data_IF_357490482119
#
_entry.id   IF_357490482119
#
_cell.length_a   1.000
_cell.length_b   1.000
_cell.length_c   1.000
_cell.angle_alpha   90.00
_cell.angle_beta   90.00
_cell.angle_gamma   90.00
#
_symmetry.space_group_name_H-M   'P 1'
#
loop_
_entity.id
_entity.type
_entity.pdbx_description
1 polymer ?
#
# COMPACT_ATOMS: atom_id res chain seq x y z
N UNK A 1 4.13 -8.84 -31.23
CA UNK A 1 3.19 -9.31 -30.36
C UNK A 1 2.57 -8.22 -29.83
N UNK A 2 0.71 -8.20 -29.85
CA UNK A 2 0.12 -6.91 -29.66
C UNK A 2 0.23 -7.24 -27.94
N UNK A 3 0.74 -5.92 -27.13
CA UNK A 3 0.66 -5.76 -26.01
C UNK A 3 -1.14 -5.52 -25.45
N UNK A 4 -1.45 -6.69 -25.12
CA UNK A 4 -2.98 -6.65 -24.45
C UNK A 4 -2.03 -5.68 -23.37
N UNK A 5 -2.79 -4.10 -23.68
CA UNK A 5 -2.64 -3.00 -22.34
C UNK A 5 -3.81 -3.72 -21.48
N UNK A 6 -3.53 -4.27 -20.32
CA UNK A 6 -3.99 -4.68 -19.49
C UNK A 6 -5.05 -3.64 -18.70
N UNK A 7 -6.01 -3.68 -19.03
CA UNK A 7 -7.27 -2.48 -19.14
C UNK A 7 -7.25 -2.43 -17.32
N UNK A 8 -6.36 -1.44 -17.08
CA UNK A 8 -6.39 -1.45 -15.49
C UNK A 8 -7.61 -0.55 -15.08
N UNK A 9 -8.68 -0.55 -14.09
CA UNK A 9 -9.69 -0.02 -13.81
C UNK A 9 -9.13 1.07 -12.68
N UNK A 10 -10.34 2.22 -12.54
CA UNK A 10 -10.62 2.74 -11.85
C UNK A 10 -11.83 3.12 -11.37
N UNK A 11 -12.35 2.33 -9.86
CA UNK A 11 -13.38 3.24 -9.83
C UNK A 11 -13.94 3.32 -8.39
N UNK A 12 -15.57 3.65 -7.98
CA UNK A 12 -15.97 4.40 -6.65
C UNK A 12 -16.04 2.63 -5.94
N UNK A 13 -16.05 2.59 -4.74
CA UNK A 13 -16.67 1.48 -3.72
C UNK A 13 -16.53 1.55 -2.65
N UNK A 14 -17.03 0.30 -2.01
CA UNK A 14 -16.74 0.47 -0.10
C UNK A 14 -15.56 0.78 0.62
N UNK A 15 -14.50 0.54 -0.35
CA UNK A 15 -13.54 0.39 0.25
C UNK A 15 -12.72 1.40 -0.90
N UNK A 16 -11.16 1.82 -0.33
CA UNK A 16 -10.33 2.16 -0.99
C UNK A 16 -9.09 0.97 -1.01
N UNK A 17 -8.98 0.37 -2.31
CA UNK A 17 -7.90 -0.13 -2.38
C UNK A 17 -7.54 -0.38 -3.61
N UNK A 18 -5.97 -1.26 -3.84
CA UNK A 18 -5.68 -1.78 -4.92
C UNK A 18 -5.58 -3.25 -5.30
N UNK A 19 -6.28 -4.29 -5.92
CA UNK A 19 -6.69 -5.59 -6.32
C UNK A 19 -5.06 -5.73 -6.56
N UNK A 20 -4.62 -6.99 -5.66
CA UNK A 20 -3.19 -7.11 -6.06
C UNK A 20 -2.99 -8.20 -7.24
N UNK A 21 -3.87 -8.88 -7.75
CA UNK A 21 -3.77 -9.90 -8.74
C UNK A 21 -3.81 -8.50 -9.79
N UNK A 22 -5.20 -7.82 -10.26
CA UNK A 22 -5.95 -7.44 -11.36
C UNK A 22 -5.01 -5.93 -11.67
N UNK A 23 -4.78 -5.23 -10.51
CA UNK A 23 -4.51 -4.20 -10.30
C UNK A 23 -5.16 -3.03 -10.28
N UNK A 24 -6.53 -3.25 -10.24
CA UNK A 24 -8.11 -2.54 -10.39
C UNK A 24 -7.53 -1.48 -8.89
N UNK A 25 -8.06 -0.15 -9.19
CA UNK A 25 -7.97 0.44 -8.12
C UNK A 25 -9.44 1.10 -7.67
N UNK A 26 -10.15 0.43 -6.34
CA UNK A 26 -11.27 0.89 -5.90
C UNK A 26 -10.91 2.23 -4.78
N UNK A 27 -11.85 3.52 -4.66
CA UNK A 27 -11.65 4.31 -4.58
C UNK A 27 -12.93 4.67 -3.30
N UNK A 28 -13.12 4.98 -2.33
CA UNK A 28 -14.18 5.13 -1.18
C UNK A 28 -14.46 6.70 -2.12
N UNK A 29 -15.80 7.01 -2.46
CA UNK A 29 -16.24 8.30 -2.57
C UNK A 29 -16.29 9.31 -1.86
N UNK A 30 -16.67 10.20 -2.06
CA UNK A 30 -16.19 11.51 -1.31
C UNK A 30 -16.30 12.95 -2.05
N UNK A 31 -16.73 13.74 -1.65
CA UNK A 31 -16.99 15.61 -2.36
C UNK A 31 -15.54 16.29 -2.17
N UNK A 32 -14.61 15.71 -1.33
CA UNK A 32 -13.30 16.58 -1.30
C UNK A 32 -12.31 15.80 -2.43
N UNK A 33 -12.28 16.53 -3.42
CA UNK A 33 -11.29 16.34 -5.17
C UNK A 33 -9.73 16.19 -4.51
N UNK A 34 -9.40 17.14 -3.52
CA UNK A 34 -7.86 16.74 -2.78
C UNK A 34 -7.53 15.58 -2.76
N UNK A 35 -9.02 15.26 -1.40
CA UNK A 35 -8.35 13.95 -0.59
C UNK A 35 -8.70 12.54 -1.14
N UNK A 36 -9.53 12.76 -2.70
CA UNK A 36 -9.33 11.65 -3.83
C UNK A 36 -8.47 11.44 -4.34
N UNK A 37 -7.55 12.48 -5.34
CA UNK A 37 -6.25 12.24 -5.34
C UNK A 37 -4.84 11.85 -4.58
N UNK A 38 -5.34 12.40 -3.18
CA UNK A 38 -4.52 11.82 -2.04
C UNK A 38 -4.28 10.29 -1.94
N UNK A 39 -5.96 9.81 -2.19
CA UNK A 39 -6.23 8.43 -2.24
C UNK A 39 -5.41 7.76 -3.21
N UNK A 40 -5.73 7.99 -4.44
CA UNK A 40 -5.31 7.77 -5.82
C UNK A 40 -4.15 7.85 -5.97
N UNK A 41 -3.06 8.75 -5.74
CA UNK A 41 -1.72 8.37 -5.04
C UNK A 41 -0.96 7.43 -4.40
N UNK A 42 -1.76 7.16 -3.18
CA UNK A 42 -1.26 5.75 -2.49
C UNK A 42 -1.27 4.23 -3.41
N UNK A 43 -2.82 4.36 -4.57
CA UNK A 43 -2.96 3.06 -4.49
C UNK A 43 -2.26 3.15 -5.96
N UNK A 44 -2.05 3.95 -6.53
CA UNK A 44 -0.94 4.20 -7.70
C UNK A 44 0.22 3.34 -7.19
N UNK A 45 0.83 4.05 -6.13
CA UNK A 45 1.65 3.34 -5.70
C UNK A 45 2.16 2.05 -5.59
N UNK A 46 0.72 1.48 -4.74
CA UNK A 46 0.88 -0.43 -4.85
C UNK A 46 0.48 -0.75 -6.04
N UNK A 47 0.25 -0.14 -6.93
CA UNK A 47 -0.42 -0.74 -8.32
C UNK A 47 0.91 -1.00 -8.88
N UNK A 48 2.07 -0.13 -8.70
CA UNK A 48 3.21 -0.10 -9.14
C UNK A 48 4.01 -1.29 -8.40
N UNK A 49 3.90 -1.27 -7.42
CA UNK A 49 4.39 -2.36 -6.43
C UNK A 49 4.09 -3.66 -6.20
N UNK A 50 3.03 -4.51 -7.13
CA UNK A 50 2.37 -5.22 -7.10
C UNK A 50 2.90 -6.29 -7.44
N UNK A 51 4.08 -6.68 -8.05
CA UNK A 51 4.57 -7.61 -8.57
C UNK A 51 5.69 -7.71 -7.77
N UNK A 52 6.69 -7.00 -6.58
CA UNK A 52 7.12 -7.47 -5.44
C UNK A 52 6.22 -7.99 -4.56
N UNK A 53 5.26 -7.12 -4.00
CA UNK A 53 4.04 -8.02 -2.93
C UNK A 53 3.95 -9.11 -3.50
N UNK A 54 3.54 -9.53 -4.66
CA UNK A 54 2.71 -10.76 -5.11
C UNK A 54 4.73 -11.93 -5.02
N UNK A 55 5.66 -10.79 -5.20
CA UNK A 55 6.63 -12.23 -5.14
C UNK A 55 6.78 -12.80 -3.49
N UNK A 56 6.51 -11.77 -2.97
CA UNK A 56 6.94 -11.60 -1.01
C UNK A 56 6.02 -12.94 -0.80
N UNK A 57 4.83 -12.60 -0.88
CA UNK A 57 3.26 -13.78 -0.80
C UNK A 57 3.82 -15.39 -1.50
N UNK A 58 4.22 -15.48 -2.58
CA UNK A 58 4.56 -16.42 -3.00
C UNK A 58 5.73 -17.04 -2.37
N UNK A 59 6.60 -16.47 -1.71
CA UNK A 59 7.84 -16.88 -0.50
C UNK A 59 7.04 -17.25 0.49
N UNK A 60 6.34 -17.04 1.01
CA UNK A 60 5.43 -16.75 2.15
C UNK A 60 4.78 -18.11 2.25
N UNK A 61 3.69 -17.90 1.75
CA UNK A 61 3.18 -19.17 0.70
C UNK A 61 3.51 -20.63 0.93
N UNK A 62 4.69 -20.70 0.49
CA UNK A 62 5.62 -21.89 0.41
C UNK A 62 6.48 -22.07 1.40
N UNK A 63 6.57 -21.54 2.83
CA UNK A 63 7.17 -21.34 3.47
C UNK A 63 8.80 -20.90 3.60
N UNK A 64 8.92 -20.56 2.08
CA UNK A 64 10.71 -19.68 1.78
C UNK A 64 10.96 -18.62 2.95
N UNK A 65 10.19 -17.95 3.27
CA UNK A 65 10.60 -16.88 4.30
C UNK A 65 9.39 -16.98 5.30
N UNK A 66 9.43 -16.74 6.63
CA UNK A 66 8.96 -16.37 7.47
C UNK A 66 7.70 -15.35 7.65
N UNK A 67 7.10 -15.52 8.64
CA UNK A 67 5.55 -14.28 8.61
C UNK A 67 6.02 -12.74 8.93
N UNK A 68 7.18 -13.42 9.76
CA UNK A 68 7.65 -11.86 10.28
C UNK A 68 8.14 -11.12 8.98
N UNK A 69 9.30 -12.01 8.77
CA UNK A 69 10.27 -11.38 7.51
C UNK A 69 9.32 -10.51 5.66
N UNK A 70 8.29 -11.86 5.93
CA UNK A 70 7.39 -11.55 4.93
C UNK A 70 6.22 -9.83 5.33
N UNK A 71 5.78 -9.63 6.96
CA UNK A 71 5.05 -8.66 7.28
C UNK A 71 6.15 -7.58 7.01
N UNK A 72 7.19 -7.77 7.52
CA UNK A 72 8.07 -6.34 7.64
C UNK A 72 8.46 -6.10 6.21
N UNK A 73 8.38 -6.96 5.07
CA UNK A 73 9.35 -6.53 3.36
C UNK A 73 7.64 -6.19 3.09
N UNK A 74 6.42 -6.47 3.11
CA UNK A 74 5.20 -6.14 2.52
C UNK A 74 4.99 -4.41 3.37
N UNK A 75 5.23 -4.64 4.63
CA UNK A 75 4.85 -3.32 5.12
C UNK A 75 5.45 -2.04 4.59
N UNK A 76 6.99 -2.68 4.81
CA UNK A 76 7.69 -1.83 4.02
C UNK A 76 7.42 -0.89 2.63
N UNK A 77 7.12 -2.00 1.80
CA UNK A 77 6.66 -1.83 0.78
C UNK A 77 5.19 -1.02 0.98
N UNK A 78 4.59 -1.20 1.49
CA UNK A 78 3.28 -0.30 1.89
C UNK A 78 3.88 1.28 1.76
N UNK A 79 4.42 1.67 2.89
CA UNK A 79 5.37 2.79 2.95
C UNK A 79 5.59 3.75 1.71
N UNK A 80 5.99 3.13 1.04
CA UNK A 80 6.02 3.49 -0.32
C UNK A 80 5.41 4.70 -0.98
N UNK A 81 3.74 4.11 -0.45
CA UNK A 81 2.35 4.85 -1.00
C UNK A 81 1.89 6.35 0.02
N UNK A 82 2.76 5.56 1.30
CA UNK A 82 2.43 6.95 2.14
C UNK A 82 3.36 8.27 2.16
N UNK A 83 4.74 7.72 1.29
CA UNK A 83 5.67 8.78 1.31
C UNK A 83 5.36 9.36 0.09
N UNK A 84 4.79 8.57 -1.05
CA UNK A 84 4.33 9.46 -2.07
C UNK A 84 3.07 10.45 -2.04
N UNK A 85 2.37 10.05 -1.38
CA UNK A 85 1.18 10.69 -0.42
C UNK A 85 1.60 11.81 0.29
N UNK A 86 2.17 11.90 1.24
CA UNK A 86 3.17 12.91 1.85
C UNK A 86 3.60 13.82 0.71
N UNK A 87 4.38 13.45 -0.19
CA UNK A 87 4.65 14.43 -1.52
C UNK A 87 3.94 14.90 -2.17
N UNK A 88 2.65 14.53 -2.71
CA UNK A 88 1.26 14.99 -3.34
C UNK A 88 0.71 15.89 -2.54
N UNK A 89 0.56 15.74 -1.20
CA UNK A 89 -0.04 16.47 0.01
C UNK A 89 0.53 18.09 0.17
N UNK A 90 1.78 17.65 -0.13
CA UNK A 90 2.69 19.24 -0.02
C UNK A 90 2.82 20.00 -1.07
N UNK A 91 2.29 18.94 -2.39
CA UNK A 91 2.31 19.95 -3.75
C UNK A 91 1.64 20.53 -3.97
N UNK A 92 0.28 19.92 -3.24
CA UNK A 92 -1.26 20.59 -3.61
C UNK A 92 -1.82 21.72 -2.45
N UNK A 93 -0.51 21.73 -1.69
CA UNK A 93 -1.08 22.78 -0.68
C UNK A 93 -2.06 22.35 0.48
N UNK A 94 -2.46 20.90 0.92
CA UNK A 94 -3.11 20.14 1.55
C UNK A 94 -3.04 19.85 3.01
N UNK A 95 -3.70 19.89 3.79
CA UNK A 95 -3.84 19.88 5.48
C UNK A 95 -4.47 18.55 5.98
N UNK A 96 -4.36 17.70 6.34
CA UNK A 96 -5.39 16.77 7.49
C UNK A 96 -6.06 17.69 8.28
N UNK A 97 -7.52 17.22 8.46
CA UNK A 97 -7.74 18.31 9.77
C UNK A 97 -7.89 16.99 10.84
N UNK A 98 -8.50 17.53 12.32
CA UNK A 98 -8.34 17.16 13.61
C UNK A 98 -6.82 16.75 14.33
N UNK A 99 -7.65 16.60 15.27
CA UNK A 99 -6.16 16.53 16.73
C UNK A 99 -5.54 15.80 16.24
N UNK A 100 -5.59 14.39 15.52
CA UNK A 100 -4.47 13.72 15.30
C UNK A 100 -3.76 13.44 14.14
N UNK A 101 -3.95 14.87 13.22
CA UNK A 101 -3.12 15.06 12.44
C UNK A 101 -2.58 16.01 12.29
N UNK A 102 -1.57 16.25 13.52
CA UNK A 102 -0.85 17.34 14.02
C UNK A 102 0.71 16.76 13.86
N UNK A 103 0.53 15.53 13.86
CA UNK A 103 1.77 14.71 13.54
C UNK A 103 2.55 14.91 12.17
N UNK A 104 1.28 14.54 11.55
CA UNK A 104 1.55 13.94 9.96
C UNK A 104 1.60 15.75 9.21
N UNK A 105 1.00 16.58 9.54
CA UNK A 105 0.82 17.58 9.12
C UNK A 105 2.24 18.44 9.73
N UNK A 106 3.38 18.03 10.57
CA UNK A 106 4.51 18.81 10.30
C UNK A 106 4.94 18.22 9.69
N UNK A 107 5.10 16.34 8.87
CA UNK A 107 6.04 16.00 8.40
C UNK A 107 5.66 16.57 6.47
N UNK A 108 4.41 16.69 6.56
CA UNK A 108 4.39 17.13 4.97
C UNK A 108 5.13 18.78 5.41
N UNK A 109 4.78 19.85 6.01
CA UNK A 109 5.23 21.36 6.05
C UNK A 109 6.27 21.39 6.27
N UNK A 110 7.42 20.09 7.00
CA UNK A 110 8.89 20.00 6.83
C UNK A 110 9.41 19.78 5.74
N UNK A 111 8.50 18.56 5.14
CA UNK A 111 8.89 17.93 3.44
C UNK A 111 8.76 19.39 2.54
N UNK A 112 7.41 19.99 2.76
CA UNK A 112 7.00 21.32 1.81
C UNK A 112 8.62 22.49 1.96
N UNK A 113 8.73 22.77 3.22
CA UNK A 113 10.22 23.43 2.97
C UNK A 113 11.26 23.14 2.50
N UNK A 114 11.24 21.76 2.67
CA UNK A 114 13.17 21.18 1.52
C UNK A 114 12.63 19.78 1.21
N UNK A 115 12.33 20.01 -0.06
CA UNK A 115 12.04 18.37 -1.01
C UNK A 115 13.00 17.75 -1.07
N UNK A 116 14.37 17.56 -0.65
CA UNK A 116 15.20 17.05 -0.23
C UNK A 116 15.64 16.07 1.06
N UNK A 117 14.37 16.52 1.97
CA UNK A 117 14.29 15.91 3.39
C UNK A 117 13.61 14.48 3.31
N UNK A 118 14.50 13.14 3.82
CA UNK A 118 14.33 11.90 3.61
C UNK A 118 13.31 11.58 4.33
N UNK A 119 12.22 11.48 3.72
CA UNK A 119 10.80 10.95 4.09
C UNK A 119 11.19 9.28 4.70
N UNK A 120 12.16 8.11 4.27
CA UNK A 120 12.58 7.27 4.39
C UNK A 120 12.68 6.81 5.79
N UNK A 121 13.22 7.40 6.42
CA UNK A 121 14.03 8.10 7.78
C UNK A 121 12.99 7.99 8.57
N UNK A 122 11.67 8.99 9.07
CA UNK A 122 10.62 8.86 9.83
C UNK A 122 9.41 8.11 9.21
N UNK A 123 8.93 8.26 8.09
CA UNK A 123 7.61 7.40 7.99
C UNK A 123 8.10 5.90 8.08
N UNK A 124 7.78 4.90 8.89
CA UNK A 124 7.99 3.69 9.00
C UNK A 124 6.59 3.01 9.11
N UNK A 125 6.72 2.04 8.93
CA UNK A 125 5.30 0.73 9.09
C UNK A 125 4.88 0.91 10.66
N UNK A 126 3.20 0.95 10.31
CA UNK A 126 3.23 0.49 11.50
C UNK A 126 2.25 -0.44 12.20
N UNK A 127 2.69 -0.69 13.53
CA UNK A 127 2.35 -2.00 14.28
C UNK A 127 0.98 -2.53 13.40
N UNK A 128 0.08 -1.92 13.11
CA UNK A 128 -0.75 -2.11 12.45
C UNK A 128 -1.19 -2.85 11.37
N UNK A 129 0.22 -2.32 10.25
CA UNK A 129 0.44 -2.82 8.56
C UNK A 129 0.72 -4.08 9.14
N UNK A 130 2.21 -4.18 10.39
CA UNK A 130 2.66 -5.77 10.15
C UNK A 130 1.92 -6.91 11.16
N UNK A 131 1.08 -6.38 11.67
CA UNK A 131 -0.25 -7.51 12.13
C UNK A 131 -1.20 -7.78 10.67
N UNK A 132 -1.60 -6.90 10.00
CA UNK A 132 -2.11 -6.86 9.15
C UNK A 132 -1.53 -8.38 7.91
N UNK A 133 0.05 -7.88 7.79
CA UNK A 133 0.58 -9.05 6.61
C UNK A 133 1.19 -10.13 7.39
N UNK A 134 1.16 -9.81 9.07
CA UNK A 134 1.21 -11.37 9.61
C UNK A 134 0.38 -12.10 9.70
N UNK A 135 -1.33 -11.64 9.68
CA UNK A 135 -2.34 -12.24 9.35
C UNK A 135 -3.10 -12.99 7.71
N UNK A 136 -2.55 -11.99 6.64
CA UNK A 136 -2.12 -12.49 5.13
C UNK A 136 -1.39 -13.30 4.96
N UNK A 137 -0.07 -13.48 5.78
CA UNK A 137 0.58 -14.58 5.54
C UNK A 137 0.21 -16.05 5.83
N UNK A 138 -0.21 -15.60 6.97
CA UNK A 138 -1.05 -17.30 7.88
C UNK A 138 -2.36 -17.46 6.74
N UNK A 139 -2.88 -16.78 6.49
CA UNK A 139 -4.15 -17.23 5.08
C UNK A 139 -3.32 -18.04 4.31
N UNK A 140 -1.91 -17.31 3.78
CA UNK A 140 -1.53 -17.53 1.98
C UNK A 140 -1.05 -19.57 2.35
N UNK A 141 -0.30 -19.55 3.71
CA UNK A 141 0.60 -20.72 3.99
C UNK A 141 -0.82 -21.93 4.38
N UNK A 142 -1.72 -20.99 4.74
CA UNK A 142 -3.10 -22.01 4.98
C UNK A 142 -3.43 -22.89 3.47
N UNK A 143 -4.08 -21.60 3.16
CA UNK A 143 -4.60 -22.01 1.96
C UNK A 143 -3.72 -22.79 0.72
N UNK A 144 -2.49 -22.49 1.14
CA UNK A 144 -1.25 -23.32 0.29
C UNK A 144 -1.29 -25.18 0.86
N UNK A 145 -1.23 -25.32 1.85
CA UNK A 145 -1.40 -26.58 2.58
C UNK A 145 -2.50 -27.61 2.20
N UNK A 146 -4.13 -26.39 2.20
CA UNK A 146 -4.99 -26.98 2.04
C UNK A 146 -5.17 -27.21 0.06
N UNK A 147 -4.76 -26.62 -1.03
CA UNK A 147 -4.57 -27.16 -2.22
C UNK A 147 -3.41 -27.96 -2.34
N UNK A 148 -2.31 -28.39 -1.12
CA UNK A 148 -1.42 -29.77 -1.16
C UNK A 148 -2.32 -30.50 -0.74
N UNK A 149 -3.13 -30.65 0.43
CA UNK A 149 -3.49 -32.15 0.41
C UNK A 149 -5.06 -32.20 -0.35
N UNK A 150 -5.08 -31.57 -1.44
CA UNK A 150 -6.49 -31.69 -2.18
C UNK A 150 -6.00 -32.29 -3.17
N UNK A 151 -4.47 -32.70 -3.30
CA UNK A 151 -3.75 -33.11 -4.61
C UNK A 151 -3.03 -34.44 -4.76
N UNK A 152 -3.35 -34.78 -3.14
CA UNK A 152 -2.65 -35.84 -2.29
C UNK A 152 -3.85 -37.30 -2.88
#
# INVERSE_FOLDING_TARGET
>A
MLNTLDSYSISFGKFTETDPVTGDITLTEGGNKKFQVIKLTHELSNRINRGVLRSYGKKVEQSKISLQKYAHLSAQTEVDGEINQIKVVADIGFRYFGKNSKAINSVIDNYSKNKSFNLRKIVAPSTEHILTYINQGKRLQQAYQNRRRRRK
#
